data_IF_077676939044
#
_entry.id   IF_077676939044
#
_cell.length_a   1.000
_cell.length_b   1.000
_cell.length_c   1.000
_cell.angle_alpha   90.00
_cell.angle_beta   90.00
_cell.angle_gamma   90.00
#
_symmetry.space_group_name_H-M   'P 1'
#
loop_
_entity.id
_entity.type
_entity.pdbx_description
1 polymer ?
#
# COMPACT_ATOMS: atom_id res chain seq x y z
N UNK A 1 -19.69 0.28 -18.41
CA UNK A 1 -18.79 0.53 -16.77
C UNK A 1 -17.55 1.18 -16.85
N UNK A 2 -17.78 2.57 -16.33
CA UNK A 2 -16.76 3.31 -16.19
C UNK A 2 -15.50 2.74 -15.34
N UNK A 3 -14.60 3.37 -15.28
CA UNK A 3 -13.00 2.87 -14.51
C UNK A 3 -12.20 4.05 -14.07
N UNK A 4 -11.63 4.27 -13.36
CA UNK A 4 -10.43 5.22 -13.41
C UNK A 4 -9.88 5.15 -14.39
N UNK A 5 -9.51 6.61 -14.62
CA UNK A 5 -8.33 6.38 -16.09
C UNK A 5 -7.14 5.49 -15.75
N UNK A 6 -6.65 5.76 -14.90
CA UNK A 6 -4.83 5.02 -14.90
C UNK A 6 -5.07 3.44 -15.18
N UNK A 7 -6.55 3.21 -15.66
CA UNK A 7 -6.49 1.60 -15.18
C UNK A 7 -6.16 0.78 -17.19
N UNK A 8 -5.27 0.03 -16.99
CA UNK A 8 -4.63 -0.22 -18.63
C UNK A 8 -5.78 -1.25 -18.89
N UNK A 9 -5.39 -2.42 -20.07
CA UNK A 9 -5.98 -3.33 -20.65
C UNK A 9 -5.56 -4.34 -19.94
N UNK A 10 -4.36 -4.46 -18.60
CA UNK A 10 -3.78 -5.68 -18.32
C UNK A 10 -4.74 -5.95 -16.86
N UNK A 11 -5.21 -7.32 -17.30
CA UNK A 11 -6.44 -8.30 -16.39
C UNK A 11 -5.40 -8.11 -14.59
N UNK A 12 -4.65 -7.62 -14.50
CA UNK A 12 -4.01 -8.02 -13.08
C UNK A 12 -4.45 -6.31 -12.16
N UNK A 13 -4.00 -5.17 -13.58
CA UNK A 13 -4.38 -3.72 -13.18
C UNK A 13 -5.82 -3.84 -12.58
N UNK A 14 -6.96 -4.21 -14.01
CA UNK A 14 -8.15 -4.40 -14.14
C UNK A 14 -8.65 -4.93 -12.66
N UNK A 15 -8.30 -6.43 -12.23
CA UNK A 15 -8.77 -6.72 -10.62
C UNK A 15 -8.54 -6.27 -9.71
N UNK A 16 -7.29 -5.71 -9.36
CA UNK A 16 -6.61 -4.66 -8.40
C UNK A 16 -7.44 -3.67 -8.24
N UNK A 17 -7.61 -2.92 -9.15
CA UNK A 17 -8.70 -1.63 -9.28
C UNK A 17 -10.22 -1.70 -8.81
N UNK A 18 -10.46 -3.27 -9.21
CA UNK A 18 -11.89 -3.78 -9.45
C UNK A 18 -12.37 -4.06 -7.66
N UNK A 19 -11.49 -4.78 -7.20
CA UNK A 19 -11.61 -5.16 -5.81
C UNK A 19 -10.65 -5.00 -4.98
N UNK A 20 -9.75 -4.32 -5.32
CA UNK A 20 -8.76 -4.14 -3.93
C UNK A 20 -8.49 -2.58 -3.82
N UNK A 21 -8.33 -1.36 -4.77
CA UNK A 21 -7.93 -0.52 -4.49
C UNK A 21 -8.78 0.58 -4.13
N UNK A 22 -8.74 1.00 -3.01
CA UNK A 22 -10.02 1.93 -2.45
C UNK A 22 -10.77 1.20 -1.36
N UNK A 23 -10.79 -0.54 -0.90
CA UNK A 23 -11.37 -1.43 0.07
C UNK A 23 -10.62 -1.50 1.17
N UNK A 24 -11.17 -0.49 2.10
CA UNK A 24 -10.69 -0.82 3.64
C UNK A 24 -9.97 -1.64 3.96
N UNK A 25 -8.85 -2.10 4.36
CA UNK A 25 -8.03 -2.63 5.15
C UNK A 25 -7.91 -2.55 6.80
N UNK A 26 -8.17 -3.57 7.59
CA UNK A 26 -7.84 -3.62 8.74
C UNK A 26 -6.75 -4.77 9.08
N UNK A 27 -6.42 -5.56 8.54
CA UNK A 27 -5.68 -6.74 9.28
C UNK A 27 -3.92 -6.04 9.02
N UNK A 28 -3.28 -6.34 9.66
CA UNK A 28 -1.88 -5.28 10.15
C UNK A 28 -1.01 -6.22 9.28
N UNK A 29 -0.82 -7.37 9.24
CA UNK A 29 -0.19 -7.74 8.08
C UNK A 29 -0.21 -7.55 7.07
N UNK A 30 -1.60 -7.32 6.27
CA UNK A 30 -1.59 -6.84 5.38
C UNK A 30 -1.68 -5.53 4.64
N UNK A 31 -1.84 -4.63 6.00
CA UNK A 31 -0.85 -3.13 6.05
C UNK A 31 0.27 -3.30 5.91
N UNK A 32 0.98 -4.19 6.80
CA UNK A 32 2.68 -3.86 6.66
C UNK A 32 2.56 -4.70 5.29
N UNK A 33 2.23 -5.37 4.83
CA UNK A 33 2.92 -5.67 3.28
C UNK A 33 2.29 -4.63 2.49
N UNK A 34 1.56 -4.01 2.94
CA UNK A 34 1.36 -3.04 1.41
C UNK A 34 1.68 -1.16 1.38
N UNK A 35 2.16 -1.26 2.55
CA UNK A 35 3.09 -0.16 3.17
C UNK A 35 4.40 -0.16 2.85
N UNK A 36 4.85 -1.60 2.56
CA UNK A 36 6.67 -1.99 2.09
C UNK A 36 6.51 -2.40 0.72
N UNK A 37 4.88 -3.02 -0.09
CA UNK A 37 5.22 -2.48 -1.53
C UNK A 37 5.41 -1.40 -2.15
N UNK A 38 4.40 -0.55 -1.71
CA UNK A 38 4.30 0.80 -1.87
C UNK A 38 5.67 1.74 -1.98
N UNK A 39 6.39 1.36 -1.09
CA UNK A 39 7.55 1.79 -0.60
C UNK A 39 8.83 1.03 -2.12
N UNK A 40 8.52 0.32 -2.30
CA UNK A 40 9.13 -0.26 -3.44
C UNK A 40 8.95 0.20 -4.91
N UNK A 41 7.86 1.00 -5.01
CA UNK A 41 7.66 1.54 -6.08
C UNK A 41 8.03 3.26 -6.39
N UNK A 42 8.94 3.83 -5.40
CA UNK A 42 9.77 4.83 -5.62
C UNK A 42 10.36 4.55 -6.89
N UNK A 43 10.06 6.20 -7.54
CA UNK A 43 11.12 5.73 -8.63
C UNK A 43 10.26 5.06 -9.87
N UNK A 44 9.39 4.63 -9.85
CA UNK A 44 8.31 3.43 -10.71
C UNK A 44 7.12 3.58 -10.51
N UNK A 45 6.72 2.74 -11.86
CA UNK A 45 5.07 2.78 -11.87
C UNK A 45 4.70 1.57 -10.64
N UNK A 46 3.39 1.73 -10.58
CA UNK A 46 2.58 0.39 -9.49
C UNK A 46 2.77 -0.59 -10.31
N UNK A 47 2.19 -1.11 -11.76
CA UNK A 47 1.90 -1.94 -12.45
C UNK A 47 3.15 -2.95 -11.77
N UNK A 48 4.60 -1.90 -12.61
CA UNK A 48 5.64 -2.88 -12.22
C UNK A 48 5.98 -3.34 -10.92
N UNK A 49 5.59 -2.77 -10.00
CA UNK A 49 5.72 -3.52 -8.26
C UNK A 49 4.60 -4.37 -8.17
N UNK A 50 3.37 -4.50 -8.49
CA UNK A 50 2.21 -5.35 -8.53
C UNK A 50 2.61 -6.61 -9.27
N UNK A 51 3.38 -6.59 -10.18
CA UNK A 51 3.45 -7.86 -11.34
C UNK A 51 4.88 -8.49 -10.38
N UNK A 52 5.56 -8.21 -10.10
CA UNK A 52 6.49 -8.53 -9.00
C UNK A 52 5.46 -9.12 -7.87
N UNK A 53 4.55 -8.73 -7.08
CA UNK A 53 3.93 -8.92 -5.87
C UNK A 53 4.28 -10.49 -5.22
N UNK A 54 3.64 -11.17 -6.05
CA UNK A 54 3.86 -12.51 -5.95
C UNK A 54 5.43 -13.12 -5.36
N UNK A 55 6.12 -12.97 -6.40
CA UNK A 55 7.68 -12.86 -6.31
C UNK A 55 8.17 -12.34 -4.97
N UNK A 56 7.81 -10.69 -4.23
CA UNK A 56 7.87 -10.29 -3.06
C UNK A 56 7.21 -11.43 -2.02
N UNK A 57 5.79 -11.76 -2.05
CA UNK A 57 5.65 -12.67 -0.74
C UNK A 57 6.81 -13.97 -0.58
N UNK A 58 6.76 -14.24 -1.67
CA UNK A 58 8.13 -15.55 -1.65
C UNK A 58 9.14 -15.14 -0.94
N UNK A 59 9.83 -14.14 -1.45
CA UNK A 59 11.28 -13.82 -1.13
C UNK A 59 11.07 -13.21 0.49
N UNK A 60 10.35 -12.55 0.84
CA UNK A 60 9.60 -12.33 2.35
C UNK A 60 8.53 -12.88 2.89
N UNK A 61 8.93 -14.39 3.05
CA UNK A 61 7.96 -15.24 4.06
C UNK A 61 6.63 -14.83 4.20
N UNK A 62 5.86 -14.19 2.95
CA UNK A 62 4.85 -14.14 2.81
C UNK A 62 4.43 -12.57 3.68
N UNK A 63 5.29 -11.82 3.84
CA UNK A 63 5.41 -10.46 5.14
C UNK A 63 4.82 -11.16 6.15
N UNK A 64 4.87 -11.91 6.77
CA UNK A 64 5.50 -12.44 8.33
C UNK A 64 6.28 -11.66 8.75
N UNK A 65 5.82 -10.09 9.77
CA UNK A 65 6.70 -9.25 10.52
C UNK A 65 8.13 -10.09 11.05
N UNK A 66 7.53 -10.92 12.04
CA UNK A 66 8.39 -11.79 12.73
C UNK A 66 9.62 -12.08 11.99
N UNK A 67 9.20 -13.33 10.73
CA UNK A 67 10.21 -13.78 10.05
C UNK A 67 10.93 -12.78 9.23
N UNK A 68 10.55 -11.95 8.78
CA UNK A 68 10.81 -10.65 7.80
C UNK A 68 12.21 -9.74 8.70
N UNK A 69 11.81 -10.21 10.22
CA UNK A 69 12.75 -8.79 11.08
C UNK A 69 14.04 -10.05 10.79
N UNK A 70 13.45 -11.36 10.97
CA UNK A 70 14.80 -11.96 12.15
C UNK A 70 15.74 -12.44 10.41
N UNK A 71 15.52 -11.61 9.30
CA UNK A 71 16.04 -11.58 7.67
C UNK A 71 17.34 -11.29 8.06
N UNK A 72 18.95 -11.45 7.62
CA UNK A 72 20.17 -11.36 7.98
C UNK A 72 20.92 -10.24 6.55
N UNK A 73 21.84 -10.13 6.77
CA UNK A 73 22.76 -9.64 5.53
C UNK A 73 22.88 -10.56 4.43
N UNK A 74 22.92 -12.21 4.42
CA UNK A 74 23.13 -13.01 3.97
C UNK A 74 22.04 -12.82 3.27
N UNK A 75 20.54 -12.89 3.64
CA UNK A 75 19.47 -12.84 2.75
C UNK A 75 19.69 -11.61 2.41
N UNK A 76 19.77 -10.46 2.14
CA UNK A 76 20.18 -9.17 1.34
C UNK A 76 21.03 -9.67 0.18
N UNK A 77 22.00 -10.02 0.69
CA UNK A 77 23.10 -10.39 -0.88
C UNK A 77 22.42 -11.46 -1.49
N UNK A 78 21.57 -12.15 -1.24
CA UNK A 78 20.76 -13.53 -1.96
C UNK A 78 20.10 -12.31 -2.79
N UNK A 79 19.21 -11.51 -2.24
CA UNK A 79 17.71 -11.15 -2.95
C UNK A 79 18.42 -9.95 -3.70
N UNK A 80 19.64 -9.26 -3.48
CA UNK A 80 20.19 -8.20 -4.40
C UNK A 80 20.25 -9.26 -5.78
N UNK A 81 20.19 -10.11 -6.11
CA UNK A 81 20.54 -10.87 -6.86
C UNK A 81 19.25 -12.00 -7.79
N UNK A 82 18.50 -11.33 -7.15
CA UNK A 82 17.07 -12.22 -7.83
C UNK A 82 15.93 -11.45 -8.66
N UNK A 83 16.04 -12.14 -9.83
CA UNK A 83 15.45 -11.41 -10.73
C UNK A 83 14.26 -10.72 -10.87
N UNK A 84 13.12 -11.63 -9.60
CA UNK A 84 11.89 -11.42 -9.36
C UNK A 84 11.37 -10.21 -8.97
N UNK A 85 12.21 -9.28 -8.26
CA UNK A 85 12.04 -8.51 -7.52
C UNK A 85 12.83 -7.25 -8.24
N UNK A 86 12.41 -6.22 -7.59
CA UNK A 86 13.17 -4.78 -7.64
C UNK A 86 14.86 -4.91 -7.26
N UNK A 87 15.96 -5.16 -7.77
CA UNK A 87 17.36 -5.47 -6.94
C UNK A 87 17.77 -3.97 -6.51
N UNK A 88 17.03 -3.45 -5.63
CA UNK A 88 17.55 -2.03 -5.18
C UNK A 88 18.30 -2.83 -3.83
N UNK A 89 19.51 -2.42 -3.26
CA UNK A 89 19.43 -3.21 -2.00
C UNK A 89 18.78 -1.95 -0.83
N UNK A 90 19.14 -0.86 -0.74
CA UNK A 90 18.11 -0.07 0.35
C UNK A 90 16.91 0.07 0.35
N UNK A 91 16.06 -0.30 -0.56
CA UNK A 91 14.42 -1.07 -0.77
C UNK A 91 14.40 -2.32 -0.42
N UNK A 92 15.70 -3.26 -0.23
CA UNK A 92 15.38 -4.41 0.43
C UNK A 92 15.53 -4.39 1.83
N UNK A 93 16.38 -3.60 2.09
CA UNK A 93 16.67 -3.37 3.57
C UNK A 93 15.83 -2.79 4.05
N UNK A 94 14.57 -1.82 3.39
CA UNK A 94 13.86 -1.15 4.32
C UNK A 94 12.62 -1.86 4.44
N UNK A 95 12.37 -3.24 3.56
CA UNK A 95 11.54 -3.89 4.48
C UNK A 95 11.78 -4.69 5.62
N UNK A 96 12.74 -5.52 5.81
CA UNK A 96 13.16 -5.90 6.80
C UNK A 96 13.54 -4.50 7.78
N UNK A 97 13.74 -3.57 7.96
CA UNK A 97 13.84 -2.54 8.62
C UNK A 97 12.40 -2.24 9.03
N UNK A 98 12.02 -2.03 8.07
CA UNK A 98 9.95 -2.10 8.72
C UNK A 98 9.53 -2.67 9.34
N UNK A 99 9.85 -4.10 9.06
CA UNK A 99 9.16 -5.20 10.14
C UNK A 99 9.54 -4.85 11.49
N UNK A 100 11.25 -4.75 11.47
CA UNK A 100 11.27 -4.88 13.16
C UNK A 100 11.03 -3.50 13.79
N UNK A 101 10.64 -2.42 13.04
CA UNK A 101 9.58 -1.49 13.76
C UNK A 101 8.58 -1.71 13.80
N UNK A 102 7.68 -2.52 12.76
CA UNK A 102 6.31 -2.95 13.05
C UNK A 102 6.35 -3.58 14.24
N UNK A 103 7.26 -4.76 14.57
CA UNK A 103 7.41 -5.30 15.75
C UNK A 103 7.47 -4.47 16.91
N UNK A 104 8.35 -3.85 17.25
CA UNK A 104 8.34 -2.56 18.07
C UNK A 104 7.56 -2.07 18.58
N UNK A 105 6.48 -1.65 17.58
CA UNK A 105 5.10 -0.91 17.47
C UNK A 105 4.09 -1.62 18.44
N UNK A 106 3.89 -2.83 18.54
CA UNK A 106 3.17 -4.59 18.25
C UNK A 106 3.68 -4.37 20.21
N UNK A 107 4.91 -4.80 20.48
CA UNK A 107 5.18 -4.77 21.63
C UNK A 107 4.94 -3.40 22.67
N UNK A 108 5.22 -2.40 21.79
CA UNK A 108 4.81 -1.54 22.88
C UNK A 108 3.18 -0.87 23.09
N UNK A 109 2.45 -1.39 22.85
CA UNK A 109 0.76 -1.64 22.78
C UNK A 109 0.11 -0.95 21.75
N UNK A 110 1.15 -0.49 21.12
CA UNK A 110 0.28 0.33 19.47
C UNK A 110 0.36 -0.60 18.35
N UNK A 111 -1.10 -1.08 18.13
CA UNK A 111 -1.51 -2.23 16.99
C UNK A 111 -1.23 -1.55 15.70
N UNK A 112 -0.42 -1.71 14.78
CA UNK A 112 -0.34 -1.22 13.67
C UNK A 112 -1.72 -0.29 12.59
N UNK A 113 -2.46 -1.47 12.26
CA UNK A 113 -4.13 -1.16 12.38
C UNK A 113 -4.53 0.16 12.87
N UNK A 114 -4.76 0.13 14.10
CA UNK A 114 -5.36 1.34 14.56
C UNK A 114 -4.64 2.21 14.44
N UNK A 115 -3.29 2.17 14.45
CA UNK A 115 -2.34 3.15 14.43
C UNK A 115 -2.35 4.06 13.15
N UNK A 116 -2.76 3.09 11.89
CA UNK A 116 -2.68 3.89 10.33
C UNK A 116 -4.26 4.76 10.57
N UNK A 117 -5.35 4.00 11.04
CA UNK A 117 -6.76 4.50 10.75
C UNK A 117 -6.75 5.59 12.20
N UNK A 118 -5.80 5.92 12.60
CA UNK A 118 -6.07 6.67 13.50
C UNK A 118 -5.96 8.30 12.71
N UNK A 119 -5.29 8.25 11.58
CA UNK A 119 -4.99 9.15 10.73
C UNK A 119 -6.21 9.94 9.61
N UNK A 120 -7.02 8.74 10.00
CA UNK A 120 -8.10 9.31 9.45
C UNK A 120 -10.04 9.39 9.89
N UNK A 121 -9.29 9.24 11.34
CA UNK A 121 -10.55 8.99 12.84
C UNK A 121 -11.22 8.11 12.32
N UNK A 122 -10.70 6.84 12.26
CA UNK A 122 -10.85 5.50 12.05
C UNK A 122 -12.26 5.25 11.24
N UNK A 123 -12.42 6.18 10.51
CA UNK A 123 -13.66 6.56 8.76
C UNK A 123 -12.97 6.52 7.80
N UNK A 124 -13.02 5.34 6.68
CA UNK A 124 -12.58 5.68 5.44
C UNK A 124 -13.17 7.26 4.96
N UNK A 125 -12.59 7.79 4.11
CA UNK A 125 -12.52 9.24 3.59
C UNK A 125 -13.08 9.16 2.48
N UNK A 126 -14.39 9.19 1.80
CA UNK A 126 -14.53 9.08 0.42
C UNK A 126 -14.67 10.80 -0.32
N UNK A 127 -13.40 10.88 -1.42
CA UNK A 127 -13.13 12.33 -2.67
C UNK A 127 -14.33 12.20 -3.73
N UNK A 128 -15.14 13.52 -3.79
CA UNK A 128 -15.70 13.44 -4.60
C UNK A 128 -15.15 14.11 -5.81
N UNK A 129 -14.20 13.31 -6.62
CA UNK A 129 -13.41 14.11 -7.20
C UNK A 129 -14.23 13.42 -8.89
N UNK A 130 -14.21 14.53 -9.61
CA UNK A 130 -14.80 13.77 -11.10
C UNK A 130 -13.76 13.59 -12.08
N UNK A 131 -12.28 13.99 -11.73
CA UNK A 131 -11.41 13.33 -12.42
C UNK A 131 -10.15 13.39 -11.74
N UNK A 132 -8.82 12.43 -12.55
CA UNK A 132 -8.13 12.02 -12.33
C UNK A 132 -7.05 13.31 -11.44
N UNK A 133 -7.46 14.17 -12.02
CA UNK A 133 -6.71 16.06 -12.06
C UNK A 133 -7.11 16.65 -10.40
N UNK A 134 -8.07 16.27 -10.28
CA UNK A 134 -8.62 16.92 -9.16
C UNK A 134 -8.04 15.96 -7.79
N UNK A 135 -7.43 14.66 -7.80
CA UNK A 135 -6.83 13.67 -6.65
C UNK A 135 -5.59 13.76 -6.61
N UNK A 136 -5.22 14.73 -5.04
CA UNK A 136 -4.05 15.05 -4.41
C UNK A 136 -2.87 14.01 -4.98
N UNK A 137 -1.85 14.34 -4.81
CA UNK A 137 -0.89 13.42 -4.31
C UNK A 137 -0.38 12.89 -3.29
N UNK A 138 -0.36 14.18 -2.04
CA UNK A 138 -0.68 14.15 -0.62
C UNK A 138 -1.68 15.10 0.14
N UNK A 139 -1.69 14.65 1.13
CA UNK A 139 -2.45 15.58 2.06
C UNK A 139 -2.04 15.68 3.57
N UNK A 140 -2.36 16.80 4.42
CA UNK A 140 -2.27 16.94 5.77
C UNK A 140 -2.19 15.63 6.69
N UNK A 141 -3.11 14.65 6.10
CA UNK A 141 -3.38 13.27 6.64
C UNK A 141 -1.61 12.47 6.38
N UNK A 142 -1.27 12.38 5.33
CA UNK A 142 -0.30 11.46 4.30
C UNK A 142 1.22 12.13 5.15
N UNK A 143 0.95 13.60 5.07
CA UNK A 143 1.97 14.14 5.60
C UNK A 143 2.61 14.20 7.21
N UNK A 144 1.29 13.98 8.44
CA UNK A 144 1.40 13.51 9.54
C UNK A 144 1.57 11.82 9.65
N UNK A 145 1.32 11.17 8.79
CA UNK A 145 1.55 9.46 8.38
C UNK A 145 2.92 9.46 8.33
N UNK A 146 3.24 9.97 7.14
CA UNK A 146 4.66 9.85 6.89
C UNK A 146 5.78 10.32 7.50
N UNK A 147 5.60 11.50 8.48
CA UNK A 147 6.01 12.00 10.19
C UNK A 147 6.42 10.99 10.64
N UNK A 148 5.21 10.39 11.22
CA UNK A 148 4.95 9.43 12.45
C UNK A 148 5.58 7.86 12.20
N UNK A 149 5.89 7.73 10.99
CA UNK A 149 5.92 6.06 10.78
C UNK A 149 7.78 6.58 10.44
N UNK A 150 8.16 7.65 10.14
CA UNK A 150 9.59 7.86 9.96
C UNK A 150 9.87 7.81 11.57
N UNK A 151 9.64 8.58 12.53
CA UNK A 151 9.66 8.48 14.13
C UNK A 151 10.13 6.94 14.09
N UNK A 152 9.23 6.09 13.40
CA UNK A 152 9.28 4.91 14.25
C UNK A 152 10.28 4.17 13.82
N UNK A 153 10.85 4.48 12.48
CA UNK A 153 12.00 3.69 11.56
C UNK A 153 11.48 3.35 10.58
N UNK A 154 10.20 3.10 10.21
CA UNK A 154 10.27 3.11 8.80
C UNK A 154 10.95 4.09 7.57
N UNK A 155 11.31 3.27 6.46
CA UNK A 155 12.33 3.35 5.50
C UNK A 155 11.08 4.02 4.21
N UNK A 156 11.40 4.26 3.14
CA UNK A 156 10.37 4.54 1.87
C UNK A 156 9.02 4.95 2.34
N UNK A 157 8.56 5.89 3.54
CA UNK A 157 7.08 6.30 3.78
C UNK A 157 6.93 8.02 3.12
N UNK A 158 7.81 8.56 2.23
CA UNK A 158 7.32 9.79 2.24
C UNK A 158 5.56 10.02 2.12
N UNK A 159 5.36 10.99 2.36
CA UNK A 159 4.12 11.38 2.18
C UNK A 159 3.01 11.25 0.48
N UNK A 160 4.12 11.20 -0.13
CA UNK A 160 3.40 10.52 -1.44
C UNK A 160 3.35 8.82 -1.53
N UNK A 161 4.19 8.41 -1.01
CA UNK A 161 4.00 6.73 -1.02
C UNK A 161 2.84 6.43 0.27
N UNK A 162 3.49 7.53 1.16
CA UNK A 162 2.22 7.08 2.13
C UNK A 162 0.86 7.17 2.01
N UNK A 163 0.59 8.50 1.37
CA UNK A 163 -1.13 8.68 0.41
C UNK A 163 -1.29 7.42 -0.33
N UNK A 164 -0.43 7.32 -1.68
CA UNK A 164 -0.84 5.94 -2.63
C UNK A 164 -1.24 4.73 -1.74
N UNK A 165 -0.69 4.57 -0.73
CA UNK A 165 -1.19 3.86 0.48
C UNK A 165 -2.10 3.66 0.70
N UNK A 166 -2.84 4.94 1.45
CA UNK A 166 -3.78 5.10 1.86
C UNK A 166 -5.28 4.90 0.81
N UNK A 167 -4.97 5.10 -0.25
CA UNK A 167 -5.61 5.17 -1.69
C UNK A 167 -5.39 3.66 -1.61
N UNK A 168 -4.34 2.73 -1.31
CA UNK A 168 -4.61 0.99 -1.87
C UNK A 168 -5.02 0.78 -0.87
N UNK A 169 -5.32 0.67 0.53
CA UNK A 169 -5.76 -0.08 1.52
C UNK A 169 -7.22 1.14 2.37
N UNK A 170 -7.82 1.96 1.23
CA UNK A 170 -8.88 2.24 1.85
C UNK A 170 -9.34 3.04 3.18
N UNK A 171 -8.39 3.78 3.53
CA UNK A 171 -8.19 4.87 4.08
C UNK A 171 -8.81 6.12 3.20
N UNK A 172 -8.52 6.28 2.68
CA UNK A 172 -8.99 6.92 1.69
C UNK A 172 -9.67 6.17 0.18
N UNK A 173 -10.69 6.85 -0.49
CA UNK A 173 -11.58 6.24 -1.63
C UNK A 173 -11.31 7.30 -2.97
N UNK A 174 -10.46 7.03 -3.63
CA UNK A 174 -9.86 8.00 -4.47
C UNK A 174 -10.64 7.60 -5.97
N UNK A 175 -11.67 6.59 -6.34
CA UNK A 175 -12.29 6.36 -7.04
C UNK A 175 -12.85 7.44 -7.65
N UNK A 176 -12.83 8.08 -9.08
CA UNK A 176 -13.39 9.52 -9.67
C UNK A 176 -15.07 8.97 -9.48
N UNK A 177 -16.11 9.84 -9.56
CA UNK A 177 -17.44 9.79 -9.11
C UNK A 177 -18.25 9.23 -10.36
N UNK A 178 -17.56 9.09 -11.15
CA UNK A 178 -17.91 8.33 -12.45
C UNK A 178 -17.42 6.93 -12.36
N UNK A 179 -16.60 6.33 -11.39
CA UNK A 179 -15.96 5.26 -11.65
C UNK A 179 -17.13 4.38 -10.64
N UNK A 180 -17.83 3.07 -11.53
CA UNK A 180 -18.41 2.37 -9.93
C UNK A 180 -18.43 1.83 -9.34
N UNK A 181 -16.74 1.73 -9.27
CA UNK A 181 -16.25 1.72 -7.61
C UNK A 181 -16.70 2.51 -6.79
N UNK A 182 -16.43 3.81 -6.83
CA UNK A 182 -17.18 5.03 -6.15
C UNK A 182 -18.47 4.39 -5.45
N UNK A 183 -18.36 5.03 -4.33
CA UNK A 183 -19.88 4.55 -3.04
C UNK A 183 -20.47 4.73 -3.65
N UNK A 184 -20.65 6.08 -4.49
CA UNK A 184 -22.23 6.93 -5.28
C UNK A 184 -22.26 6.61 -6.37
N UNK A 185 -21.22 5.52 -6.92
CA UNK A 185 -21.30 5.22 -8.35
C UNK A 185 -22.25 4.34 -8.63
N UNK A 186 -22.86 4.46 -9.80
CA UNK A 186 -24.08 3.56 -10.18
C UNK A 186 -23.60 2.16 -10.37
N UNK A 187 -23.87 1.76 -9.10
CA UNK A 187 -24.14 -0.10 -9.06
C UNK A 187 -25.11 -0.79 -9.96
N UNK A 188 -24.60 -1.04 -11.23
CA UNK A 188 -25.43 -1.78 -12.24
C UNK A 188 -26.41 -2.83 -11.52
N UNK A 189 -27.74 -2.86 -11.11
CA UNK A 189 -27.75 -3.91 -10.49
C UNK A 189 -27.77 -5.91 -10.93
N UNK A 190 -27.52 -5.14 -12.44
CA UNK A 190 -27.00 -6.60 -13.03
C UNK A 190 -26.09 -7.86 -12.46
N UNK A 191 -25.17 -7.07 -12.12
CA UNK A 191 -23.90 -7.51 -11.75
C UNK A 191 -23.43 -8.14 -10.29
N UNK A 192 -24.42 -8.52 -9.60
CA UNK A 192 -24.94 -9.25 -7.82
C UNK A 192 -25.18 -10.23 -8.42
N UNK A 193 -24.68 -11.17 -9.41
CA UNK A 193 -24.96 -12.53 -9.18
C UNK A 193 -23.97 -12.98 -9.53
#
# INVERSE_FOLDING_TARGET
>A
MQRCGWVSQDQLYIDYHDKEWGVPETDGKKLFEMICLEGQQAGLSWITVLKKRENYRKAFHQFDPAAVAAMTDDDVERLVLDTGIIRHRGKIQAIIGNARAYLAMEQNGEPFSAFLWSFVDNEPKVTQAATLAEIPTSTPASDALSKALKKRGFKFVGTTICYSFMQACGLVNDHITGCFCHPEGHHDPQMAK
#
